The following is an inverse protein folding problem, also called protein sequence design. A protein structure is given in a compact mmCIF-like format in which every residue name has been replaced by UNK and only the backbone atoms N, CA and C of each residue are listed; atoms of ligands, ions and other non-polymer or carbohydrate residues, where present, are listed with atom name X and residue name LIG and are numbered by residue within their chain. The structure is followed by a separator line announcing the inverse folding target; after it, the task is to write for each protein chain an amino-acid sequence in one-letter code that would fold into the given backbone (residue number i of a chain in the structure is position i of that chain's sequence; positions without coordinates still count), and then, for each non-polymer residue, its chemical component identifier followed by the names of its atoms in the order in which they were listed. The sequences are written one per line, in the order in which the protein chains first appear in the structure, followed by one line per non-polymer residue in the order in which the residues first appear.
data_IF_577069606269
#
_entry.id   IF_577069606269
#
_cell.length_a   1.000
_cell.length_b   1.000
_cell.length_c   1.000
_cell.angle_alpha   90.00
_cell.angle_beta   90.00
_cell.angle_gamma   90.00
#
_symmetry.space_group_name_H-M   'P 1'
#
loop_
_entity.id
_entity.type
_entity.pdbx_description
1 polymer ?
#
# COMPACT_ATOMS: atom_id res chain seq x y z
N UNK A 1 -11.71 -40.40 -1.28
CA UNK A 1 -11.26 -39.52 -2.03
C UNK A 1 -10.99 -38.22 -0.97
N UNK A 2 -9.68 -37.65 -1.04
CA UNK A 2 -9.60 -36.40 0.01
C UNK A 2 -9.44 -35.49 -0.88
N UNK A 3 -10.52 -34.54 -0.92
CA UNK A 3 -10.44 -33.66 -1.26
C UNK A 3 -9.91 -32.32 -0.44
N UNK A 4 -8.89 -32.03 -1.82
CA UNK A 4 -8.01 -31.09 -0.90
C UNK A 4 -8.10 -29.66 -1.25
N UNK A 5 -9.28 -29.21 -0.28
CA UNK A 5 -9.30 -27.71 -0.77
C UNK A 5 -8.50 -26.75 -0.23
N UNK A 6 -8.12 -26.70 -1.53
CA UNK A 6 -6.75 -25.52 -1.48
C UNK A 6 -7.28 -23.91 -1.21
N UNK A 7 -7.15 -23.73 0.65
CA UNK A 7 -7.58 -22.80 0.93
C UNK A 7 -6.88 -20.99 0.16
N UNK A 8 -7.75 -20.48 -0.18
CA UNK A 8 -7.48 -18.79 -0.91
C UNK A 8 -6.94 -18.56 -0.33
N UNK A 9 -5.56 -17.60 -1.06
CA UNK A 9 -4.34 -16.71 -0.34
C UNK A 9 -5.43 -15.79 -0.41
N UNK A 10 -4.67 -14.87 0.55
CA UNK A 10 -4.52 -13.34 0.36
C UNK A 10 -4.91 -12.63 -1.12
N UNK A 11 -3.77 -12.93 -1.52
CA UNK A 11 -3.05 -12.17 -2.97
C UNK A 11 -4.49 -13.02 -4.07
N UNK A 12 -4.67 -14.51 -3.96
CA UNK A 12 -5.66 -15.11 -5.14
C UNK A 12 -6.65 -14.29 -4.56
N UNK A 13 -7.71 -13.75 -3.60
CA UNK A 13 -8.90 -12.87 -3.55
C UNK A 13 -8.56 -11.91 -3.96
N UNK A 14 -7.67 -10.97 -3.73
CA UNK A 14 -6.94 -9.51 -4.84
C UNK A 14 -6.93 -9.33 -6.26
N UNK A 15 -6.72 -10.82 -6.64
CA UNK A 15 -6.55 -11.62 -7.87
C UNK A 15 -8.18 -11.41 -8.67
N UNK A 16 -8.71 -12.24 -7.65
CA UNK A 16 -9.78 -12.47 -8.28
C UNK A 16 -10.95 -10.83 -8.16
N UNK A 17 -10.84 -10.30 -7.53
CA UNK A 17 -11.20 -8.95 -7.39
C UNK A 17 -11.12 -7.77 -8.62
N UNK A 18 -9.65 -7.78 -9.13
CA UNK A 18 -9.05 -7.85 -9.94
C UNK A 18 -9.32 -7.75 -11.28
N UNK A 19 -9.63 -8.75 -11.28
CA UNK A 19 -10.11 -9.58 -12.58
C UNK A 19 -11.98 -9.28 -13.33
N UNK A 20 -12.30 -8.99 -12.22
CA UNK A 20 -13.88 -8.98 -11.86
C UNK A 20 -13.93 -7.33 -12.07
N UNK A 21 -13.99 -6.52 -11.86
CA UNK A 21 -13.91 -4.79 -12.10
C UNK A 21 -13.41 -5.05 -13.51
N UNK A 22 -13.92 -3.61 -13.90
CA UNK A 22 -13.12 -2.92 -15.01
C UNK A 22 -11.86 -1.93 -14.73
N UNK A 23 -11.43 -2.40 -15.60
CA UNK A 23 -9.77 -0.87 -15.54
C UNK A 23 -10.32 0.76 -15.12
N UNK A 24 -11.40 0.87 -15.62
CA UNK A 24 -12.05 2.43 -15.27
C UNK A 24 -12.28 2.30 -14.05
N UNK A 25 -13.03 1.37 -13.74
CA UNK A 25 -13.25 1.39 -11.87
C UNK A 25 -12.69 1.61 -10.88
N UNK A 26 -11.68 0.57 -11.24
CA UNK A 26 -10.85 0.09 -10.27
C UNK A 26 -10.06 1.31 -10.06
N UNK A 27 -9.23 1.66 -11.77
CA UNK A 27 -8.17 3.08 -11.13
C UNK A 27 -9.34 4.13 -10.72
N UNK A 28 -10.61 4.56 -10.78
CA UNK A 28 -11.32 5.61 -9.88
C UNK A 28 -11.85 5.21 -8.63
N UNK A 29 -11.48 3.96 -8.39
CA UNK A 29 -11.57 3.16 -6.76
C UNK A 29 -10.07 3.67 -5.97
N UNK A 30 -9.01 3.47 -6.39
CA UNK A 30 -7.69 3.65 -6.31
C UNK A 30 -7.55 5.08 -5.88
N UNK A 31 -8.14 6.50 -7.21
CA UNK A 31 -7.76 7.55 -6.35
C UNK A 31 -8.73 7.90 -5.04
N UNK A 32 -10.28 7.14 -5.11
CA UNK A 32 -10.73 7.50 -3.87
C UNK A 32 -10.34 6.90 -2.44
N UNK A 33 -9.62 5.48 -2.57
CA UNK A 33 -8.81 5.00 -1.50
C UNK A 33 -7.82 5.90 -0.84
N UNK A 34 -7.11 6.93 -1.46
CA UNK A 34 -5.77 7.32 -2.04
C UNK A 34 -6.21 8.88 -1.40
N UNK A 35 -7.28 9.62 -1.73
CA UNK A 35 -8.20 10.41 -1.04
C UNK A 35 -8.47 10.54 0.26
N UNK A 36 -9.24 9.30 0.88
CA UNK A 36 -9.42 8.38 2.16
C UNK A 36 -8.10 8.60 2.76
N UNK A 37 -7.38 7.69 2.78
CA UNK A 37 -5.82 7.75 3.53
C UNK A 37 -5.66 8.88 3.65
N UNK A 38 -5.50 10.12 2.31
CA UNK A 38 -4.87 11.72 2.51
C UNK A 38 -5.72 11.97 4.04
N UNK A 39 -7.32 12.36 4.20
CA UNK A 39 -7.92 12.85 5.00
C UNK A 39 -7.76 12.62 5.87
N UNK A 40 -7.36 11.03 6.39
CA UNK A 40 -7.31 10.78 7.80
C UNK A 40 -5.76 11.01 8.46
N UNK A 41 -4.86 11.12 7.08
CA UNK A 41 -3.27 11.81 7.68
C UNK A 41 -3.49 12.73 7.79
N UNK A 42 -4.85 13.88 7.22
CA UNK A 42 -4.50 15.31 7.04
C UNK A 42 -5.01 15.80 8.63
N UNK A 43 -6.26 15.06 9.25
CA UNK A 43 -6.48 14.83 10.54
C UNK A 43 -5.57 14.10 11.80
N UNK A 44 -4.34 13.92 11.22
CA UNK A 44 -3.33 13.55 12.44
C UNK A 44 -2.66 14.71 13.23
N UNK A 45 -2.61 14.29 14.25
CA UNK A 45 -2.39 15.25 15.34
C UNK A 45 -0.59 15.38 15.50
N UNK A 46 0.13 16.05 15.30
CA UNK A 46 0.97 16.45 16.35
C UNK A 46 1.12 17.79 17.23
N UNK A 47 0.30 17.40 18.51
CA UNK A 47 0.36 18.74 19.28
C UNK A 47 0.92 19.66 19.76
N UNK A 48 2.68 18.84 19.77
CA UNK A 48 3.64 19.55 20.61
C UNK A 48 4.66 19.69 19.47
N UNK A 49 5.21 19.30 18.36
CA UNK A 49 5.67 19.35 17.22
C UNK A 49 7.11 18.48 17.86
N UNK A 50 6.65 17.26 18.18
CA UNK A 50 7.83 16.37 18.86
C UNK A 50 7.89 15.50 18.01
N UNK A 51 8.99 15.14 16.99
CA UNK A 51 9.33 14.30 15.92
C UNK A 51 8.67 13.24 16.39
N UNK A 52 8.78 12.24 17.75
CA UNK A 52 8.47 11.14 17.54
C UNK A 52 7.47 10.85 17.89
N UNK A 53 6.22 12.08 18.11
CA UNK A 53 4.80 12.25 18.97
C UNK A 53 3.90 12.51 17.53
N UNK A 54 3.69 11.38 16.83
CA UNK A 54 2.16 11.59 16.22
C UNK A 54 1.02 10.68 16.55
N UNK A 55 -0.17 11.58 16.34
CA UNK A 55 -1.57 10.85 16.84
C UNK A 55 -2.21 10.27 15.39
N UNK A 56 -2.84 9.30 15.13
CA UNK A 56 -3.25 8.61 13.96
C UNK A 56 -4.61 8.85 14.37
N UNK A 57 -5.26 8.73 13.08
CA UNK A 57 -6.70 8.56 13.77
C UNK A 57 -6.91 7.01 13.53
N UNK A 58 -8.03 6.47 14.54
CA UNK A 58 -8.44 4.57 14.57
C UNK A 58 -8.02 4.03 13.06
N UNK A 59 -9.04 5.21 11.84
CA UNK A 59 -9.59 4.68 10.77
C UNK A 59 -8.43 4.39 9.66
N UNK A 60 -6.94 5.09 10.05
CA UNK A 60 -6.38 5.08 9.66
C UNK A 60 -5.62 4.03 9.17
N UNK A 61 -5.16 3.02 9.94
CA UNK A 61 -4.79 1.45 9.60
C UNK A 61 -5.79 0.86 8.31
N UNK A 62 -6.89 0.87 8.06
CA UNK A 62 -7.98 0.57 7.57
C UNK A 62 -7.96 1.30 6.04
N UNK A 63 -7.43 2.55 5.77
CA UNK A 63 -7.25 3.25 4.96
C UNK A 63 -5.75 3.20 4.17
N UNK A 64 -4.90 2.59 5.11
CA UNK A 64 -3.37 2.17 4.84
C UNK A 64 -4.17 0.67 3.71
N UNK A 65 -4.78 -0.25 4.49
CA UNK A 65 -5.00 -1.52 3.95
C UNK A 65 -5.76 -1.66 2.43
N UNK A 66 -6.64 -0.44 2.09
CA UNK A 66 -7.52 -0.38 1.15
C UNK A 66 -6.62 0.24 0.29
N UNK A 67 -6.11 0.84 0.24
CA UNK A 67 -4.85 1.58 -0.49
C UNK A 67 -3.73 0.52 -1.06
N UNK A 68 -3.07 0.03 -0.10
CA UNK A 68 -2.36 -0.88 -0.34
C UNK A 68 -3.30 -2.53 -1.62
N UNK A 69 -4.11 -2.90 -1.47
CA UNK A 69 -5.05 -3.89 -1.53
C UNK A 69 -5.50 -3.00 -3.16
N UNK A 70 -5.71 -1.55 -3.16
CA UNK A 70 -6.04 -1.08 -4.47
C UNK A 70 -5.06 -0.80 -5.29
N UNK A 71 -3.79 -0.51 -4.79
CA UNK A 71 -2.30 -0.21 -5.91
C UNK A 71 -2.28 -2.00 -6.51
N UNK A 72 -2.12 -3.35 -5.41
CA UNK A 72 -2.15 -4.55 -5.90
C UNK A 72 -2.71 -4.92 -6.90
N UNK A 73 -4.25 -4.50 -6.74
CA UNK A 73 -5.25 -5.07 -7.70
C UNK A 73 -4.67 -3.98 -9.38
N UNK A 74 -4.34 -2.29 -9.27
CA UNK A 74 -4.12 -2.35 -10.49
C UNK A 74 -3.25 -2.53 -10.98
N UNK A 75 -2.07 -2.92 -10.41
CA UNK A 75 -0.97 -3.23 -11.10
C UNK A 75 -1.30 -4.55 -11.50
N UNK A 76 -1.82 -5.95 -10.74
CA UNK A 76 -2.36 -7.37 -11.37
C UNK A 76 -2.90 -6.75 -12.80
N UNK A 77 -4.42 -5.77 -12.62
CA UNK A 77 -4.82 -5.67 -13.98
C UNK A 77 -3.91 -5.43 -15.32
N UNK A 78 -3.06 -4.45 -14.94
CA UNK A 78 -1.94 -3.76 -16.07
C UNK A 78 -1.19 -4.97 -16.31
N UNK A 79 -0.83 -6.13 -15.60
CA UNK A 79 0.45 -7.30 -16.08
C UNK A 79 1.72 -6.53 -15.44
N UNK A 80 1.63 -5.35 -14.23
CA UNK A 80 2.67 -4.32 -13.85
C UNK A 80 3.48 -5.36 -12.31
N UNK A 81 3.03 -6.33 -11.72
CA UNK A 81 3.57 -6.63 -10.72
C UNK A 81 4.76 -6.53 -10.76
N UNK A 82 5.93 -7.05 -11.77
CA UNK A 82 6.96 -7.23 -11.67
C UNK A 82 7.86 -5.41 -11.61
N UNK A 83 7.10 -4.96 -12.43
CA UNK A 83 7.62 -3.38 -12.80
C UNK A 83 7.69 -2.55 -11.17
N UNK A 84 6.49 -3.08 -10.23
CA UNK A 84 6.32 -2.08 -9.03
C UNK A 84 7.21 -2.93 -8.36
N UNK A 85 7.27 -4.18 -8.50
CA UNK A 85 8.47 -4.72 -7.35
C UNK A 85 10.20 -3.79 -7.82
N UNK A 86 10.45 -4.50 -9.07
CA UNK A 86 11.42 -3.95 -9.11
C UNK A 86 11.75 -2.02 -8.23
N UNK A 87 10.52 -1.45 -8.65
CA UNK A 87 10.72 0.03 -8.30
C UNK A 87 10.51 0.36 -6.72
N UNK A 88 9.73 -0.63 -6.05
CA UNK A 88 10.18 -0.99 -4.56
C UNK A 88 11.69 -1.31 -4.21
N UNK A 89 11.86 -2.40 -4.43
CA UNK A 89 13.06 -2.61 -4.57
C UNK A 89 14.35 -1.48 -4.41
N UNK A 90 14.44 -1.01 -5.35
CA UNK A 90 15.30 -0.08 -5.74
C UNK A 90 15.02 1.12 -4.73
N UNK A 91 13.84 1.87 -4.82
CA UNK A 91 13.64 2.83 -3.63
C UNK A 91 14.16 2.46 -2.56
N UNK A 92 13.27 1.61 -1.36
CA UNK A 92 13.95 0.59 -0.25
C UNK A 92 15.53 0.70 -0.27
N UNK A 93 16.60 0.35 -1.38
CA UNK A 93 17.94 -0.20 -1.16
C UNK A 93 18.26 1.59 -1.09
N UNK A 94 17.93 2.49 -1.69
CA UNK A 94 18.10 3.46 -2.08
C UNK A 94 17.92 4.70 -0.55
N UNK A 95 17.19 3.89 0.33
CA UNK A 95 16.70 4.76 1.68
C UNK A 95 18.14 4.41 2.44
N UNK A 96 17.91 2.76 2.45
CA UNK A 96 18.97 2.12 3.45
C UNK A 96 20.30 2.79 3.06
N UNK A 97 20.97 2.98 2.10
CA UNK A 97 22.27 3.70 1.79
C UNK A 97 21.83 5.20 2.14
N UNK A 98 21.15 5.89 1.79
CA UNK A 98 21.17 7.30 2.76
C UNK A 98 20.97 7.26 4.13
N UNK A 99 20.15 6.25 5.00
CA UNK A 99 20.77 6.02 6.31
C UNK A 99 22.05 5.80 6.86
N UNK A 100 22.49 5.04 6.01
CA UNK A 100 23.93 4.27 6.15
C UNK A 100 25.22 5.70 5.96
N UNK A 101 24.97 6.37 4.77
CA UNK A 101 25.64 7.80 4.60
C UNK A 101 25.29 8.64 5.30
N UNK A 102 24.43 8.70 6.66
CA UNK A 102 23.84 10.04 7.28
C UNK A 102 24.62 9.32 8.93
N UNK A 103 24.87 7.75 8.95
CA UNK A 103 25.22 7.52 10.06
C UNK A 103 26.73 7.61 10.11
N UNK A 104 27.62 7.25 8.71
CA UNK A 104 29.16 7.53 8.46
C UNK A 104 29.54 8.87 8.49
N UNK A 105 28.62 10.14 8.42
CA UNK A 105 29.01 11.49 8.69
C UNK A 105 28.80 12.04 10.11
N UNK A 106 28.58 10.78 11.22
CA UNK A 106 28.51 11.51 12.58
C UNK A 106 29.91 11.04 13.30
#
# INVERSE_FOLDING_TARGET
MIEIIEQETLEGKIRKIAEHYSRRKQWLQVIEEAKELLKELENAANPFEYEGLVYLPDNTWSEIADVIIMCAQLAMQHGKEDQVRQQLEYKVNRQLERIEQERLRC
#
